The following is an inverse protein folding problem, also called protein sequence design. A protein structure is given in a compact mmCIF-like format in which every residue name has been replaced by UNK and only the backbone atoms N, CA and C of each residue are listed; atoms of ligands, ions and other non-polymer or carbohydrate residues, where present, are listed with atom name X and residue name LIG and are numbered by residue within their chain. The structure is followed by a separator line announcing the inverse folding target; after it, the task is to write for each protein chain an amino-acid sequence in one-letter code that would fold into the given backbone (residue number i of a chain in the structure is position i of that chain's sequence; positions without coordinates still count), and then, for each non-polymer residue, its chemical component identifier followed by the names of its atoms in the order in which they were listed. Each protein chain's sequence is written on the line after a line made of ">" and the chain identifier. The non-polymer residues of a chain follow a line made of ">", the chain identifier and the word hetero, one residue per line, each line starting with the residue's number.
data_IF_744339013348
#
_entry.id   IF_744339013348
#
_cell.length_a   1.000
_cell.length_b   1.000
_cell.length_c   1.000
_cell.angle_alpha   90.00
_cell.angle_beta   90.00
_cell.angle_gamma   90.00
#
_symmetry.space_group_name_H-M   'P 1'
#
loop_
_entity.id
_entity.type
_entity.pdbx_description
1 polymer ?
#
# COMPACT_ATOMS: atom_id res chain seq x y z
N UNK A 1 -0.08 0.87 1.99
CA UNK A 1 0.54 -0.15 2.70
C UNK A 1 2.36 -0.29 1.78
N UNK A 2 1.76 -1.32 0.74
CA UNK A 2 3.22 -1.43 0.06
C UNK A 2 4.23 -0.10 -0.83
N UNK A 3 4.04 0.38 -1.05
CA UNK A 3 4.40 1.97 -1.33
C UNK A 3 5.00 2.64 -0.48
N UNK A 4 4.60 2.89 0.53
CA UNK A 4 4.89 3.08 1.56
C UNK A 4 6.50 2.22 1.76
N UNK A 5 6.20 1.08 2.12
CA UNK A 5 7.29 -0.28 2.28
C UNK A 5 8.79 -0.05 1.24
N UNK A 6 8.10 -0.49 0.13
CA UNK A 6 8.57 -0.32 -0.92
C UNK A 6 8.82 0.69 -1.95
N UNK A 7 8.88 2.09 -2.07
CA UNK A 7 8.83 3.19 -2.49
C UNK A 7 8.84 3.22 -3.55
N UNK A 8 7.53 2.17 -3.97
CA UNK A 8 7.03 2.31 -5.65
C UNK A 8 5.75 2.01 -5.83
N UNK A 9 5.14 2.31 -6.67
CA UNK A 9 3.42 1.66 -6.37
C UNK A 9 3.22 0.77 -6.79
N UNK A 10 2.00 -0.17 -6.68
CA UNK A 10 2.03 -1.73 -6.74
C UNK A 10 1.64 -1.82 -7.75
N UNK A 11 0.33 -0.93 -8.33
CA UNK A 11 -0.23 -1.43 -9.41
C UNK A 11 0.04 -0.09 -10.47
N UNK A 12 0.84 -0.03 -11.36
CA UNK A 12 0.50 1.95 -11.33
C UNK A 12 0.47 1.29 -13.32
N UNK A 13 -0.79 1.55 -13.87
CA UNK A 13 -1.59 1.56 -14.83
C UNK A 13 -1.64 2.53 -14.94
N UNK A 14 -1.73 3.04 -16.53
CA UNK A 14 -1.92 3.13 -17.77
C UNK A 14 -3.22 4.26 -17.89
N UNK A 15 -4.32 3.26 -17.98
CA UNK A 15 -5.62 2.41 -18.37
C UNK A 15 -6.13 1.77 -17.42
N UNK A 16 -7.58 1.65 -17.59
CA UNK A 16 -8.33 0.54 -16.39
C UNK A 16 -7.88 -1.18 -17.30
N UNK A 17 -7.66 -1.31 -18.39
CA UNK A 17 -7.05 -2.55 -18.90
C UNK A 17 -5.46 -2.89 -18.53
N UNK A 18 -5.14 -1.86 -18.35
CA UNK A 18 -3.70 -2.15 -18.03
C UNK A 18 -3.68 -2.33 -16.67
N UNK A 19 -4.38 -1.39 -15.52
CA UNK A 19 -4.30 -1.63 -14.14
C UNK A 19 -4.79 -3.32 -13.96
N UNK A 20 -5.89 -3.61 -14.61
CA UNK A 20 -6.53 -5.12 -14.26
C UNK A 20 -5.65 -5.94 -14.88
N UNK A 21 -4.90 -5.67 -15.87
CA UNK A 21 -3.62 -6.80 -15.83
C UNK A 21 -2.12 -7.09 -14.71
N UNK A 22 -2.00 -5.36 -14.39
CA UNK A 22 -0.75 -5.19 -13.29
C UNK A 22 -1.82 -6.39 -12.06
N UNK A 23 -2.92 -5.69 -11.75
CA UNK A 23 -3.30 -6.77 -10.39
C UNK A 23 -3.61 -8.04 -10.82
N UNK A 24 -3.98 -8.69 -11.93
CA UNK A 24 -4.37 -9.92 -12.13
C UNK A 24 -2.87 -10.75 -12.06
N UNK A 25 -1.85 -9.91 -13.00
CA UNK A 25 -0.31 -10.43 -13.07
C UNK A 25 -0.11 -11.09 -11.06
N UNK A 26 -0.27 -9.77 -10.09
CA UNK A 26 0.20 -9.50 -9.25
C UNK A 26 -0.32 -10.65 -8.22
N UNK A 27 -1.61 -10.94 -8.39
CA UNK A 27 -2.32 -11.42 -7.08
C UNK A 27 -2.93 -13.03 -7.78
N UNK A 28 -2.57 -13.40 -9.54
CA UNK A 28 -3.52 -14.04 -9.77
C UNK A 28 -4.63 -13.92 -10.50
N UNK A 29 -5.28 -14.40 -11.83
CA UNK A 29 -6.52 -14.00 -12.44
C UNK A 29 -7.63 -14.47 -11.27
N UNK A 30 -8.71 -14.11 -10.83
CA UNK A 30 -9.56 -14.20 -10.39
C UNK A 30 -10.50 -15.67 -10.68
N UNK A 31 -10.73 -16.06 -9.47
CA UNK A 31 -11.78 -17.65 -9.99
C UNK A 31 -12.72 -17.89 -9.04
N UNK A 32 -13.82 -18.33 -9.38
CA UNK A 32 -14.70 -18.71 -8.38
C UNK A 32 -14.25 -19.23 -7.24
N UNK A 33 -14.02 -19.36 -6.78
CA UNK A 33 -13.26 -19.89 -5.12
C UNK A 33 -12.23 -18.13 -4.74
N UNK A 34 -12.00 -17.12 -5.45
CA UNK A 34 -11.31 -15.99 -4.87
C UNK A 34 -13.01 -14.53 -4.88
N UNK A 35 -13.49 -14.85 -5.44
CA UNK A 35 -14.50 -13.73 -6.18
C UNK A 35 -15.54 -14.73 -7.07
N UNK A 36 -16.38 -14.98 -5.80
CA UNK A 36 -17.82 -15.70 -6.34
C UNK A 36 -19.00 -15.05 -7.74
N UNK A 37 -19.18 -15.15 -8.49
CA UNK A 37 -19.97 -15.02 -10.11
C UNK A 37 -18.74 -14.13 -10.88
N UNK A 38 -17.73 -14.45 -10.62
CA UNK A 38 -16.54 -13.51 -11.43
C UNK A 38 -16.30 -14.26 -12.92
N UNK A 39 -16.95 -15.05 -12.99
CA UNK A 39 -17.34 -16.08 -14.28
C UNK A 39 -18.65 -15.81 -15.22
N UNK A 40 -19.74 -14.84 -15.02
CA UNK A 40 -20.73 -14.40 -15.29
C UNK A 40 -20.54 -12.99 -15.70
N UNK A 41 -19.45 -12.33 -15.52
CA UNK A 41 -19.10 -10.93 -15.53
C UNK A 41 -18.84 -10.89 -17.37
N UNK A 42 -19.82 -10.26 -17.86
CA UNK A 42 -19.45 -10.46 -19.48
C UNK A 42 -18.58 -8.84 -19.69
N UNK A 43 -18.22 -7.52 -18.93
CA UNK A 43 -17.33 -6.59 -19.49
C UNK A 43 -15.72 -7.66 -18.82
N UNK A 44 -15.80 -8.97 -17.66
CA UNK A 44 -14.04 -9.13 -17.40
C UNK A 44 -14.32 -10.43 -18.58
N UNK A 45 -14.98 -11.03 -18.89
CA UNK A 45 -15.04 -11.94 -20.27
C UNK A 45 -14.86 -11.52 -21.64
N UNK A 46 -14.82 -10.35 -22.08
CA UNK A 46 -15.12 -9.22 -23.19
C UNK A 46 -13.13 -9.23 -22.97
N UNK A 47 -12.29 -8.67 -21.95
CA UNK A 47 -11.58 -7.90 -21.39
C UNK A 47 -10.45 -9.62 -22.13
N UNK A 48 -10.93 -11.00 -22.10
CA UNK A 48 -10.36 -12.18 -22.37
C UNK A 48 -8.74 -12.29 -22.01
N UNK A 49 -8.81 -11.82 -20.18
CA UNK A 49 -7.48 -11.49 -19.75
C UNK A 49 -6.23 -12.92 -19.71
N UNK A 50 -4.94 -12.89 -19.94
CA UNK A 50 -4.64 -14.06 -19.40
C UNK A 50 -4.70 -15.00 -18.00
N UNK A 51 -4.16 -16.40 -17.80
CA UNK A 51 -4.40 -16.60 -16.86
C UNK A 51 -3.18 -16.70 -15.80
N UNK A 52 -2.94 -16.10 -14.84
CA UNK A 52 -2.02 -15.85 -13.94
C UNK A 52 -2.08 -16.69 -12.61
N UNK A 53 -0.69 -17.03 -11.85
CA UNK A 53 -0.95 -17.89 -10.82
C UNK A 53 -0.69 -16.99 -9.69
N UNK A 54 -0.10 -15.32 -9.98
CA UNK A 54 0.05 -14.53 -9.31
C UNK A 54 1.53 -14.34 -9.12
N UNK A 55 2.35 -13.63 -8.29
CA UNK A 55 3.96 -13.45 -7.64
C UNK A 55 3.76 -13.19 -6.20
N UNK A 56 4.33 -13.74 -5.52
CA UNK A 56 5.29 -13.53 -3.82
C UNK A 56 4.93 -12.26 -3.76
N UNK A 57 4.09 -11.40 -3.07
CA UNK A 57 4.73 -10.36 -2.78
C UNK A 57 5.74 -9.91 -2.33
N UNK A 58 6.22 -10.37 -1.70
CA UNK A 58 7.68 -10.58 -0.89
C UNK A 58 8.75 -10.61 -1.68
N UNK A 59 8.65 -11.13 -3.08
CA UNK A 59 9.78 -11.32 -4.23
C UNK A 59 9.39 -9.65 -4.73
N UNK A 60 8.38 -9.23 -4.82
CA UNK A 60 8.41 -7.66 -4.90
C UNK A 60 8.93 -6.86 -4.12
N UNK A 61 8.61 -6.78 -2.53
CA UNK A 61 8.95 -6.21 -1.76
C UNK A 61 9.93 -6.57 -0.71
N UNK A 62 11.29 -7.01 -0.72
CA UNK A 62 11.68 -7.93 0.74
C UNK A 62 11.63 -6.87 1.77
N UNK A 63 11.08 -6.14 1.99
CA UNK A 63 11.66 -5.11 3.18
C UNK A 63 9.70 -5.66 3.82
N UNK A 64 9.26 -6.49 3.03
CA UNK A 64 8.07 -6.57 3.69
C UNK A 64 7.84 -8.79 4.52
N UNK A 65 9.80 -8.77 4.77
CA UNK A 65 9.69 -9.66 5.34
C UNK A 65 9.34 -10.07 6.87
N UNK A 66 8.85 -9.26 7.12
CA UNK A 66 8.11 -9.31 8.83
C UNK A 66 6.70 -9.77 8.58
N UNK A 67 6.48 -10.98 8.69
CA UNK A 67 4.91 -12.37 8.49
C UNK A 67 3.92 -11.41 8.77
N UNK A 68 4.24 -10.31 9.70
CA UNK A 68 2.68 -9.61 10.20
C UNK A 68 2.24 -8.82 8.72
N UNK A 69 3.08 -7.98 8.47
CA UNK A 69 3.32 -7.43 7.41
C UNK A 69 2.69 -7.92 5.92
N UNK A 70 3.15 -8.92 5.68
CA UNK A 70 2.69 -9.61 4.81
C UNK A 70 1.40 -9.88 4.75
N UNK A 71 0.96 -10.56 5.93
CA UNK A 71 -0.55 -10.85 6.67
C UNK A 71 -1.27 -10.04 6.80
N UNK A 72 -0.73 -8.34 6.92
CA UNK A 72 -1.82 -7.80 7.01
C UNK A 72 -2.43 -7.21 5.93
N UNK A 73 -1.13 -7.26 4.72
CA UNK A 73 -1.12 -6.43 3.14
C UNK A 73 -2.10 -7.27 2.63
N UNK A 74 -2.00 -8.50 2.38
CA UNK A 74 -2.67 -9.86 1.82
C UNK A 74 -4.62 -9.28 2.13
N UNK A 75 -5.25 -9.28 3.30
CA UNK A 75 -5.98 -8.98 4.05
C UNK A 75 -6.78 -7.97 3.01
N UNK A 76 -6.01 -6.60 2.70
CA UNK A 76 -6.28 -5.45 2.19
C UNK A 76 -6.44 -5.78 0.61
N UNK A 77 -5.87 -6.28 0.04
CA UNK A 77 -5.39 -6.86 -1.45
C UNK A 77 -6.65 -8.10 -2.22
N UNK A 78 -7.68 -8.22 -1.39
CA UNK A 78 -8.94 -9.50 -1.95
C UNK A 78 -9.49 -8.26 -2.89
N UNK A 79 -10.13 -9.38 -4.13
CA UNK A 79 -11.19 -9.14 -5.02
C UNK A 79 -12.26 -8.70 -4.43
N UNK A 80 -12.85 -9.50 -3.74
CA UNK A 80 -14.57 -8.84 -3.24
C UNK A 80 -14.04 -8.29 -2.31
N UNK A 81 -14.38 -7.01 -1.88
CA UNK A 81 -14.17 -5.70 -1.25
C UNK A 81 -14.95 -6.20 0.19
N UNK A 82 -16.19 -6.56 0.33
CA UNK A 82 -16.75 -7.10 1.65
C UNK A 82 -15.94 -8.37 1.95
N UNK A 83 -15.00 -8.67 1.65
CA UNK A 83 -13.77 -9.90 1.98
C UNK A 83 -13.00 -9.10 2.82
N UNK A 84 -12.56 -7.99 2.52
CA UNK A 84 -11.59 -6.92 3.15
C UNK A 84 -11.57 -6.96 4.15
N UNK A 85 -10.30 -7.09 5.04
CA UNK A 85 -10.47 -6.32 6.24
C UNK A 85 -10.88 -4.97 6.78
N UNK A 86 -11.40 -5.11 7.43
CA UNK A 86 -11.96 -3.32 8.11
C UNK A 86 -11.16 -2.35 8.59
N UNK A 87 -11.33 -1.39 8.30
CA UNK A 87 -9.86 -0.45 9.07
C UNK A 87 -9.84 -0.85 10.69
N UNK A 88 -11.33 -1.11 11.15
CA UNK A 88 -11.44 -1.42 12.41
C UNK A 88 -10.61 -2.70 13.22
N UNK A 89 -10.11 -3.36 12.39
CA UNK A 89 -9.98 -5.13 12.49
C UNK A 89 -8.28 -4.80 12.47
N UNK A 90 -7.91 -3.43 11.08
CA UNK A 90 -6.86 -3.53 10.91
C UNK A 90 -6.26 -2.80 11.77
N UNK A 91 -6.39 -2.01 12.56
CA UNK A 91 -5.63 -1.43 13.59
C UNK A 91 -5.78 -2.89 14.43
N UNK A 92 -6.11 -3.60 14.84
CA UNK A 92 -6.33 -4.43 16.03
C UNK A 92 -5.01 -5.72 15.49
N UNK A 93 -4.68 -5.40 14.11
CA UNK A 93 -3.52 -6.69 13.41
C UNK A 93 -2.03 -6.87 13.59
N UNK A 94 -1.74 -7.92 14.32
CA UNK A 94 0.01 -7.99 15.00
C UNK A 94 0.83 -7.32 14.26
N UNK A 95 0.46 -6.56 13.03
CA UNK A 95 1.66 -5.61 12.65
C UNK A 95 1.59 -4.47 13.10
N UNK A 96 0.91 -3.98 14.32
CA UNK A 96 0.76 -3.02 15.02
C UNK A 96 1.11 -2.91 16.84
N UNK A 97 1.17 -4.11 17.17
CA UNK A 97 1.28 -4.46 18.15
C UNK A 97 2.88 -4.15 18.49
N UNK A 98 3.61 -3.32 18.58
CA UNK A 98 4.76 -2.60 18.88
C UNK A 98 4.42 -1.08 19.12
N UNK A 99 3.25 -0.91 18.73
CA UNK A 99 2.51 0.64 19.29
C UNK A 99 2.28 0.54 20.32
N UNK A 100 2.13 -0.78 20.86
CA UNK A 100 1.58 -0.53 22.52
C UNK A 100 -0.27 -0.22 22.72
N UNK A 101 -0.56 -0.75 23.52
CA UNK A 101 -2.13 -1.04 23.81
C UNK A 101 -2.47 0.35 23.90
N UNK A 102 -1.80 1.54 24.18
CA UNK A 102 -2.57 3.14 24.72
C UNK A 102 -3.59 3.09 24.04
N UNK A 103 -2.67 3.24 22.77
CA UNK A 103 -3.30 3.96 21.18
C UNK A 103 -4.10 3.51 20.74
N UNK A 104 -4.86 2.19 21.19
CA UNK A 104 -6.02 2.57 21.00
C UNK A 104 -7.63 2.96 22.25
N UNK A 105 -7.06 3.54 22.83
CA UNK A 105 -7.85 3.92 23.94
C UNK A 105 -7.53 5.55 23.93
N UNK A 106 -7.11 5.97 22.61
CA UNK A 106 -7.29 7.88 22.63
C UNK A 106 -8.66 8.10 22.25
N UNK A 107 -8.71 9.06 22.53
CA UNK A 107 -10.36 9.82 22.08
C UNK A 107 -9.91 9.79 20.73
N UNK A 108 -10.46 10.23 19.60
CA UNK A 108 -10.93 10.78 18.31
C UNK A 108 -10.44 11.95 17.90
N UNK A 109 -10.41 12.78 18.75
CA UNK A 109 -9.36 14.39 18.52
C UNK A 109 -7.67 13.71 19.27
N UNK A 110 -7.26 13.17 20.07
CA UNK A 110 -6.26 13.06 20.56
C UNK A 110 -5.43 12.83 19.50
N UNK A 111 -3.94 13.02 19.54
CA UNK A 111 -2.92 12.81 18.60
C UNK A 111 -2.37 11.07 19.08
N UNK A 112 -1.85 10.27 18.49
CA UNK A 112 -0.93 9.67 19.04
C UNK A 112 -0.01 9.26 19.25
N UNK A 113 0.68 11.20 18.74
CA UNK A 113 2.21 11.45 19.85
C UNK A 113 2.37 11.56 20.78
N UNK A 114 0.81 11.29 21.27
CA UNK A 114 0.45 11.67 22.90
C UNK A 114 0.35 10.70 24.20
N UNK A 115 0.43 9.16 23.20
CA UNK A 115 1.39 8.29 23.66
C UNK A 115 2.38 7.86 24.54
N UNK A 116 2.87 7.73 25.56
CA UNK A 116 4.48 7.48 25.87
C UNK A 116 4.74 6.51 24.68
N UNK A 117 6.11 7.25 24.30
CA UNK A 117 7.14 6.04 23.82
C UNK A 117 6.63 6.26 22.40
N UNK A 118 5.92 6.74 21.96
CA UNK A 118 5.37 6.91 20.38
C UNK A 118 5.92 7.92 19.57
N UNK A 119 6.97 8.20 18.68
CA UNK A 119 7.62 9.30 18.82
C UNK A 119 8.19 9.21 17.05
N UNK A 120 8.01 9.91 16.18
CA UNK A 120 9.13 9.55 14.92
C UNK A 120 10.53 9.50 15.02
N UNK A 121 10.42 8.68 14.16
CA UNK A 121 12.24 8.16 13.56
C UNK A 121 12.74 8.97 12.62
N UNK A 122 13.76 9.50 12.80
CA UNK A 122 14.34 9.98 12.08
C UNK A 122 14.75 9.33 10.93
N UNK A 123 14.39 9.31 9.51
CA UNK A 123 14.73 8.24 8.40
C UNK A 123 16.32 8.19 8.00
N UNK A 124 17.23 7.10 8.48
CA UNK A 124 18.41 6.97 7.74
C UNK A 124 19.22 7.18 7.25
N UNK A 125 18.20 7.09 5.86
CA UNK A 125 18.59 7.73 4.58
C UNK A 125 18.03 9.07 4.03
N UNK A 126 17.85 10.03 4.93
CA UNK A 126 17.64 11.53 4.05
C UNK A 126 19.32 12.14 3.77
N UNK A 127 20.30 12.10 3.00
CA UNK A 127 21.05 12.65 2.47
C UNK A 127 20.83 14.05 3.24
N UNK A 128 21.46 14.78 4.08
CA UNK A 128 21.06 16.06 4.24
C UNK A 128 21.92 16.87 2.79
N UNK A 129 20.68 17.50 2.24
CA UNK A 129 20.93 18.31 1.11
C UNK A 129 21.57 19.53 2.24
N UNK A 130 22.89 19.66 2.33
CA UNK A 130 23.54 21.10 2.84
C UNK A 130 22.91 21.81 1.98
N UNK A 131 22.59 23.34 2.71
CA UNK A 131 21.34 24.14 2.32
C UNK A 131 22.49 25.40 1.49
N UNK A 132 22.23 25.18 -0.17
CA UNK A 132 22.40 25.92 -0.87
C UNK A 132 22.00 27.40 -0.31
N UNK A 133 22.86 28.69 0.20
CA UNK A 133 22.21 29.61 0.45
C UNK A 133 21.24 30.51 -0.55
N UNK A 134 19.74 30.62 -0.16
CA UNK A 134 19.28 31.45 -1.08
C UNK A 134 20.05 32.92 -1.13
N UNK A 135 20.16 33.20 -2.87
CA UNK A 135 20.90 34.17 -2.83
C UNK A 135 19.77 34.77 -3.68
N UNK A 136 18.82 35.60 -3.92
CA UNK A 136 18.18 36.66 -4.76
C UNK A 136 19.54 36.70 -5.90
N UNK A 137 19.19 36.63 -7.40
CA UNK A 137 19.61 37.16 -8.27
C UNK A 137 18.28 37.29 -9.36
N UNK A 138 18.05 38.98 -9.54
CA UNK A 138 17.41 39.77 -10.59
C UNK A 138 16.86 39.44 -11.64
N UNK A 139 15.80 39.84 -12.13
CA UNK A 139 15.38 39.39 -13.63
C UNK A 139 16.72 40.76 -14.27
N UNK A 140 16.72 40.51 -15.76
CA UNK A 140 16.71 41.28 -16.45
C UNK A 140 16.84 40.66 -18.38
N UNK A 141 15.71 40.65 -18.35
CA UNK A 141 15.45 40.23 -19.82
C UNK A 141 15.94 41.63 -21.33
N UNK A 142 16.43 41.20 -21.90
CA UNK A 142 16.98 42.60 -22.47
C UNK A 142 16.34 42.05 -24.02
N UNK A 143 15.45 43.07 -25.09
CA UNK A 143 14.77 43.09 -26.16
C UNK A 143 14.82 42.47 -26.96
#
# INVERSE_FOLDING_TARGET
>A
MYEMISGRPLFPGATVEDELHLIFRTLGTPTEANWSGISNNEEFAQYSFPTHTGEPLLARAPRLAHDSALGLLTKFLLYEAKKRISAAAAMKHPFFESLGHTIHTLKDQDSIFSCPGLMLTRDHNYKQTNGGQAKTRRQSMHF
#
